data_IF_963771183350
#
_entry.id   IF_963771183350
#
_cell.length_a   1.000
_cell.length_b   1.000
_cell.length_c   1.000
_cell.angle_alpha   90.00
_cell.angle_beta   90.00
_cell.angle_gamma   90.00
#
_symmetry.space_group_name_H-M   'P 1'
#
loop_
_entity.id
_entity.type
_entity.pdbx_description
1 polymer ?
#
# COMPACT_ATOMS: atom_id res chain seq x y z
N UNK A 1 32.05 4.19 -4.23
CA UNK A 1 30.48 4.26 -4.39
C UNK A 1 30.54 3.17 -3.75
N UNK A 2 29.69 2.95 -2.46
CA UNK A 2 29.10 1.58 -2.50
C UNK A 2 27.47 1.83 -2.79
N UNK A 3 27.31 1.22 -4.00
CA UNK A 3 25.65 0.84 -4.45
C UNK A 3 25.03 0.59 -3.60
N UNK A 4 24.10 0.79 -2.22
CA UNK A 4 23.63 -0.38 -1.84
C UNK A 4 22.15 -0.46 -2.51
N UNK A 5 22.35 -2.22 -2.60
CA UNK A 5 21.23 -2.76 -3.36
C UNK A 5 19.56 -2.16 -2.73
N UNK A 6 19.62 -1.99 -1.65
CA UNK A 6 18.31 -1.42 -0.96
C UNK A 6 17.85 -0.04 -1.72
N UNK A 7 16.92 -0.82 -2.26
CA UNK A 7 15.47 0.48 -2.38
C UNK A 7 15.12 1.41 -1.57
N UNK A 8 14.78 2.62 -1.67
CA UNK A 8 14.42 3.50 -0.67
C UNK A 8 13.24 3.72 -1.13
N UNK A 9 12.30 4.02 0.27
CA UNK A 9 10.84 4.14 0.00
C UNK A 9 10.48 5.10 0.19
N UNK A 10 9.33 5.82 -0.42
CA UNK A 10 8.64 7.00 0.29
C UNK A 10 7.16 7.07 0.19
N UNK A 11 6.44 6.98 1.55
CA UNK A 11 5.23 6.57 1.66
C UNK A 11 4.12 7.85 2.18
N UNK A 12 2.99 7.93 0.54
CA UNK A 12 2.13 8.84 1.11
C UNK A 12 1.34 8.00 2.42
N UNK A 13 0.45 9.31 3.07
CA UNK A 13 0.03 8.58 4.53
C UNK A 13 -1.31 9.74 4.15
N UNK A 14 -2.46 9.18 5.06
CA UNK A 14 -3.55 9.92 4.96
C UNK A 14 -3.48 11.33 5.80
N UNK A 15 -3.96 12.29 5.40
CA UNK A 15 -4.14 13.59 5.96
C UNK A 15 -5.35 13.98 6.77
N UNK A 16 -6.35 12.97 6.31
CA UNK A 16 -7.61 12.93 6.56
C UNK A 16 -8.29 12.56 8.06
N UNK A 17 -7.41 11.54 8.75
CA UNK A 17 -7.66 11.02 9.64
C UNK A 17 -6.78 10.63 10.60
N UNK A 18 -5.45 9.90 10.13
CA UNK A 18 -4.67 9.29 10.60
C UNK A 18 -3.30 10.43 11.39
N UNK A 19 -2.94 11.55 10.34
CA UNK A 19 -1.82 12.70 10.52
C UNK A 19 -2.57 13.91 9.27
N UNK A 20 -3.19 14.50 10.33
CA UNK A 20 -3.64 16.23 10.03
C UNK A 20 -2.47 16.80 9.80
N UNK A 21 -2.33 17.76 8.52
CA UNK A 21 -1.33 17.98 7.68
C UNK A 21 0.05 17.87 7.50
N UNK A 22 0.16 16.26 7.54
CA UNK A 22 0.86 15.49 6.10
C UNK A 22 1.14 15.64 5.15
N UNK A 23 2.55 16.59 4.73
CA UNK A 23 2.44 17.23 3.10
C UNK A 23 2.15 15.77 2.13
N UNK A 24 2.75 14.37 2.47
CA UNK A 24 3.14 13.42 1.22
C UNK A 24 1.66 12.36 2.03
N UNK A 25 0.93 13.09 0.51
CA UNK A 25 -0.46 12.24 1.09
C UNK A 25 -1.18 11.72 -0.43
N UNK A 26 -0.49 12.03 -1.31
CA UNK A 26 -1.02 11.70 -2.33
C UNK A 26 -0.16 10.62 -3.73
N UNK A 27 -0.42 9.58 -3.90
CA UNK A 27 0.55 9.02 -5.09
C UNK A 27 1.14 9.75 -6.17
N UNK A 28 0.42 10.68 -6.66
CA UNK A 28 1.23 11.81 -7.81
C UNK A 28 2.07 12.38 -7.25
N UNK A 29 1.98 12.74 -5.55
CA UNK A 29 2.97 13.63 -4.89
C UNK A 29 4.29 13.12 -5.03
N UNK A 30 3.88 11.51 -4.64
CA UNK A 30 5.36 10.94 -4.35
C UNK A 30 6.01 10.54 -5.60
N UNK A 31 5.42 10.41 -6.35
CA UNK A 31 6.02 10.35 -8.05
C UNK A 31 6.70 11.71 -8.57
N UNK A 32 5.97 12.89 -8.79
CA UNK A 32 6.83 13.89 -8.68
C UNK A 32 7.84 14.31 -7.88
N UNK A 33 8.23 13.81 -6.50
CA UNK A 33 9.04 13.87 -5.37
C UNK A 33 10.25 13.04 -6.31
N UNK A 34 9.72 11.86 -6.41
CA UNK A 34 10.90 11.12 -7.24
C UNK A 34 11.16 11.31 -8.27
N UNK A 35 10.78 12.00 -9.53
CA UNK A 35 11.06 12.54 -10.49
C UNK A 35 12.19 13.51 -10.18
N UNK A 36 11.80 14.70 -9.53
CA UNK A 36 12.62 15.51 -9.12
C UNK A 36 13.95 15.36 -8.86
N UNK A 37 14.26 14.33 -7.57
CA UNK A 37 14.84 13.60 -6.55
C UNK A 37 16.06 13.08 -7.83
N UNK A 38 15.30 12.31 -9.19
CA UNK A 38 15.89 12.13 -10.06
C UNK A 38 17.13 10.68 -10.08
N UNK A 39 16.80 9.82 -8.93
CA UNK A 39 17.34 9.07 -8.53
C UNK A 39 16.43 7.32 -8.86
N UNK A 40 17.45 6.32 -9.37
CA UNK A 40 16.84 5.54 -10.05
C UNK A 40 16.60 4.26 -8.59
N UNK A 41 17.07 4.42 -7.51
CA UNK A 41 16.82 3.49 -6.15
C UNK A 41 15.91 4.10 -5.11
N UNK A 42 15.02 5.73 -5.20
CA UNK A 42 13.80 5.74 -4.93
C UNK A 42 12.62 5.47 -5.43
N UNK A 43 11.62 4.92 -4.98
CA UNK A 43 10.36 4.61 -4.98
C UNK A 43 9.26 4.82 -4.23
N UNK A 44 7.83 4.14 -4.39
CA UNK A 44 6.80 4.43 -3.83
C UNK A 44 6.51 2.98 -2.66
N UNK A 45 6.28 3.39 -1.54
CA UNK A 45 5.27 2.51 -0.23
C UNK A 45 3.87 2.56 -0.91
N UNK A 46 3.58 1.87 -1.20
CA UNK A 46 2.37 1.83 -1.68
C UNK A 46 0.87 1.32 -0.19
N UNK A 47 0.26 1.97 -0.07
CA UNK A 47 -0.53 2.19 1.35
C UNK A 47 -1.78 1.72 0.80
N UNK A 48 -2.38 0.79 0.62
CA UNK A 48 -3.68 0.60 0.58
C UNK A 48 -4.39 1.11 1.09
N UNK A 49 -4.60 1.28 2.23
CA UNK A 49 -5.34 1.57 3.31
C UNK A 49 -5.12 3.45 3.17
N UNK A 50 -3.86 4.31 3.40
CA UNK A 50 -4.09 5.39 3.09
C UNK A 50 -4.31 5.96 2.07
N UNK A 51 -4.52 5.37 0.94
CA UNK A 51 -4.79 5.88 -0.98
C UNK A 51 -6.12 5.53 -0.86
N UNK A 52 -6.96 4.57 -0.47
CA UNK A 52 -8.51 4.12 -0.14
C UNK A 52 -8.90 5.74 0.13
N UNK A 53 -8.54 5.92 1.41
CA UNK A 53 -9.03 7.11 2.14
C UNK A 53 -8.83 8.44 1.47
N UNK A 54 -7.48 8.50 0.67
CA UNK A 54 -7.22 10.00 0.10
C UNK A 54 -7.81 9.88 -1.46
N UNK A 55 -7.43 8.89 -2.00
CA UNK A 55 -7.59 9.02 -3.19
C UNK A 55 -8.89 7.99 -3.87
N UNK A 56 -8.93 6.71 -3.42
CA UNK A 56 -9.66 5.39 -3.70
C UNK A 56 -9.08 5.17 -5.47
N UNK A 57 -10.11 4.58 -5.99
CA UNK A 57 -9.45 4.15 -7.36
C UNK A 57 -8.11 3.22 -7.08
N UNK A 58 -8.17 2.55 -6.27
CA UNK A 58 -6.89 1.29 -6.20
C UNK A 58 -6.54 1.04 -7.45
N UNK A 59 -7.14 0.05 -7.80
CA UNK A 59 -6.70 -0.71 -8.88
C UNK A 59 -5.49 -0.25 -10.34
N UNK A 60 -6.98 0.69 -10.95
CA UNK A 60 -6.00 1.42 -11.82
C UNK A 60 -4.83 2.27 -11.41
N UNK A 61 -5.29 2.72 -10.13
CA UNK A 61 -3.49 3.46 -9.66
C UNK A 61 -2.30 2.15 -9.79
N UNK A 62 -2.94 1.28 -9.28
CA UNK A 62 -1.89 0.20 -8.93
C UNK A 62 -1.16 -0.07 -10.10
N UNK A 63 -2.09 -0.37 -11.14
CA UNK A 63 -1.98 -0.74 -12.41
C UNK A 63 -1.19 0.22 -13.33
N UNK A 64 -1.33 1.44 -12.88
CA UNK A 64 -0.32 2.81 -14.01
C UNK A 64 0.99 2.27 -13.28
N UNK A 65 0.65 2.40 -12.02
CA UNK A 65 2.44 2.67 -11.40
C UNK A 65 3.37 1.85 -11.02
N UNK A 66 2.80 0.51 -11.25
CA UNK A 66 3.38 -0.85 -10.53
C UNK A 66 4.76 -1.13 -10.85
N UNK A 67 5.08 -0.47 -11.84
CA UNK A 67 6.70 -0.57 -11.92
C UNK A 67 7.86 0.34 -10.74
N UNK A 68 6.64 1.38 -9.92
CA UNK A 68 7.65 2.48 -8.92
C UNK A 68 7.01 1.71 -7.75
N UNK A 69 6.20 1.15 -7.71
CA UNK A 69 5.64 -0.21 -6.08
C UNK A 69 6.52 -1.15 -6.11
N UNK A 70 7.47 -1.24 -5.69
CA UNK A 70 8.21 -2.42 -5.10
C UNK A 70 8.02 -3.06 -3.90
N UNK A 71 7.06 -2.18 -2.96
CA UNK A 71 6.45 -2.57 -1.55
C UNK A 71 5.03 -2.42 -1.28
N UNK A 72 3.85 -3.17 -1.00
CA UNK A 72 2.71 -2.27 -0.81
C UNK A 72 2.28 -2.79 0.81
N UNK A 73 1.42 -1.77 1.29
CA UNK A 73 0.81 -2.52 2.65
C UNK A 73 -0.71 -2.37 2.24
N UNK A 74 -0.65 -2.99 4.08
CA UNK A 74 -2.63 -3.09 3.93
C UNK A 74 -3.10 -3.03 4.97
N UNK A 75 -4.48 -2.26 5.43
CA UNK A 75 -5.64 -2.68 6.61
C UNK A 75 -6.74 -2.56 5.48
N UNK A 76 -7.85 -2.66 6.25
CA UNK A 76 -9.38 -2.61 6.15
C UNK A 76 -9.43 -1.08 6.43
N UNK A 77 -10.43 -0.21 5.94
CA UNK A 77 -10.95 1.02 6.35
C UNK A 77 -12.58 0.80 6.49
N UNK A 78 -13.05 1.74 7.73
CA UNK A 78 -12.29 2.83 8.25
C UNK A 78 -12.14 2.44 9.46
N UNK A 79 -11.79 0.94 10.15
CA UNK A 79 -11.44 0.78 11.50
C UNK A 79 -10.09 0.34 11.13
N UNK A 80 -8.98 0.40 10.15
CA UNK A 80 -7.96 -0.12 10.06
C UNK A 80 -7.23 -1.45 10.65
N UNK A 81 -8.06 -1.99 10.61
CA UNK A 81 -8.04 -3.80 10.76
C UNK A 81 -7.51 -4.28 9.77
N UNK A 82 -8.04 -5.82 9.82
CA UNK A 82 -7.42 -6.91 9.12
C UNK A 82 -8.69 -6.89 7.69
N UNK A 83 -8.00 -7.39 6.92
CA UNK A 83 -8.93 -7.36 5.43
C UNK A 83 -10.32 -7.96 5.57
N UNK A 84 -11.44 -7.22 5.41
CA UNK A 84 -12.66 -8.34 5.23
C UNK A 84 -13.40 -7.56 6.26
N UNK A 85 -13.00 -6.98 7.15
CA UNK A 85 -13.52 -6.18 7.74
C UNK A 85 -13.99 -4.38 7.75
N UNK A 86 -14.00 -4.19 6.60
CA UNK A 86 -14.49 -2.97 5.89
C UNK A 86 -14.54 -2.96 4.72
N UNK A 87 -14.33 -1.62 4.05
CA UNK A 87 -15.18 -1.41 2.68
C UNK A 87 -14.49 -1.99 1.50
N UNK A 88 -13.03 -2.19 1.86
CA UNK A 88 -12.21 -2.85 0.14
C UNK A 88 -13.03 -4.21 -0.02
N UNK A 89 -12.48 -4.61 -1.57
CA UNK A 89 -12.88 -5.79 -1.90
C UNK A 89 -11.57 -6.09 -1.80
N UNK A 90 -10.82 -7.02 -0.93
CA UNK A 90 -9.34 -7.17 -0.64
C UNK A 90 -9.54 -8.58 -1.83
N UNK A 91 -10.46 -9.25 -1.85
CA UNK A 91 -10.36 -10.67 -2.72
C UNK A 91 -9.84 -9.68 -4.55
N UNK A 92 -11.04 -9.06 -4.79
CA UNK A 92 -10.91 -8.31 -6.13
C UNK A 92 -9.24 -7.82 -6.38
N UNK A 93 -8.60 -7.29 -5.13
CA UNK A 93 -7.88 -6.16 -5.42
C UNK A 93 -6.48 -7.29 -5.34
N UNK A 94 -6.46 -8.82 -4.81
CA UNK A 94 -5.73 -9.34 -4.21
C UNK A 94 -5.10 -10.10 -6.19
N UNK A 95 -6.82 -10.51 -6.52
CA UNK A 95 -6.40 -11.06 -7.92
C UNK A 95 -6.07 -9.93 -9.01
N UNK A 96 -6.28 -8.97 -8.98
CA UNK A 96 -5.99 -7.98 -9.90
C UNK A 96 -4.23 -8.11 -9.72
N UNK A 97 -3.55 -7.78 -8.61
CA UNK A 97 -2.66 -7.30 -8.43
C UNK A 97 -1.05 -8.42 -8.39
N UNK A 98 -2.40 -9.91 -9.08
CA UNK A 98 -1.83 -11.03 -9.05
C UNK A 98 -1.77 -11.44 -10.45
N UNK A 99 -2.67 -10.82 -11.23
CA UNK A 99 -2.53 -11.03 -12.66
C UNK A 99 -1.88 -9.52 -13.44
N UNK A 100 -1.74 -8.70 -12.17
CA UNK A 100 -0.32 -7.52 -13.54
C UNK A 100 0.89 -8.31 -13.03
N UNK A 101 0.79 -8.98 -12.05
CA UNK A 101 2.21 -9.92 -12.01
C UNK A 101 2.99 -9.37 -11.46
N UNK A 102 2.80 -8.74 -10.18
CA UNK A 102 3.56 -8.21 -8.75
C UNK A 102 3.87 -8.92 -8.40
N UNK A 103 5.80 -9.21 -8.06
CA UNK A 103 6.65 -9.84 -7.33
C UNK A 103 7.14 -9.13 -6.11
N UNK A 104 6.54 -8.12 -5.86
CA UNK A 104 7.09 -7.33 -4.26
C UNK A 104 6.25 -8.24 -3.10
N UNK A 105 6.55 -7.56 -2.20
CA UNK A 105 5.54 -7.62 -0.84
C UNK A 105 4.42 -6.95 -0.65
N UNK A 106 3.25 -7.77 0.05
CA UNK A 106 2.07 -7.05 0.47
C UNK A 106 2.42 -6.93 2.17
N UNK A 107 3.15 -6.18 2.69
CA UNK A 107 2.62 -5.85 4.32
C UNK A 107 1.91 -6.01 4.86
N UNK A 108 1.16 -6.76 6.36
CA UNK A 108 0.43 -6.30 6.94
C UNK A 108 0.18 -4.96 8.22
N UNK A 109 0.00 -3.89 7.83
CA UNK A 109 -0.38 -2.92 8.85
C UNK A 109 -1.55 -2.45 9.25
N UNK A 110 -2.31 -3.26 10.45
CA UNK A 110 -3.12 -3.35 10.86
C UNK A 110 -3.18 -3.54 12.06
N UNK A 111 -4.17 -2.85 13.18
CA UNK A 111 -4.76 -3.15 14.51
C UNK A 111 -5.92 -4.39 14.27
N UNK A 112 -5.57 -5.51 14.95
CA UNK A 112 -6.60 -6.19 14.67
C UNK A 112 -7.93 -6.00 15.68
N UNK A 113 -9.14 -6.65 14.97
CA UNK A 113 -10.05 -5.88 15.70
C UNK A 113 -10.46 -6.59 16.91
N UNK A 114 -9.75 -7.92 17.24
CA UNK A 114 -9.69 -8.79 18.43
C UNK A 114 -8.02 -9.37 18.96
N UNK A 115 -7.68 -10.38 19.06
CA UNK A 115 -6.49 -10.58 18.69
C UNK A 115 -5.73 -10.90 17.49
N UNK A 116 -4.15 -11.01 17.54
CA UNK A 116 -3.67 -10.94 16.26
C UNK A 116 -3.56 -12.88 15.72
N UNK A 117 -4.30 -13.16 16.75
CA UNK A 117 -3.88 -15.13 15.59
C UNK A 117 -5.43 -14.91 15.06
N UNK A 118 -6.61 -14.04 15.74
CA UNK A 118 -8.20 -14.91 15.44
C UNK A 118 -7.70 -13.26 13.92
N UNK A 119 -7.39 -12.28 13.85
CA UNK A 119 -6.99 -11.70 12.91
C UNK A 119 -6.48 -12.44 11.58
N UNK A 120 -5.97 -13.29 11.52
CA UNK A 120 -4.80 -13.76 10.82
C UNK A 120 -6.00 -14.79 9.90
N UNK A 121 -7.46 -15.23 10.39
CA UNK A 121 -8.19 -16.07 9.54
C UNK A 121 -8.17 -15.58 7.79
N UNK A 122 -8.50 -14.47 7.13
CA UNK A 122 -8.71 -13.95 6.23
C UNK A 122 -7.47 -14.56 5.17
N UNK A 123 -6.50 -14.66 5.30
CA UNK A 123 -5.21 -15.36 4.90
C UNK A 123 -5.00 -16.35 4.07
N UNK A 124 -5.80 -17.26 4.99
CA UNK A 124 -5.62 -18.85 4.52
C UNK A 124 -5.94 -19.48 3.19
N UNK A 125 -6.62 -18.86 2.88
CA UNK A 125 -7.04 -19.07 1.24
C UNK A 125 -5.60 -18.78 0.06
N UNK A 126 -5.25 -17.56 1.03
CA UNK A 126 -4.04 -17.06 -0.38
C UNK A 126 -2.45 -18.02 0.11
N UNK A 127 -2.51 -18.79 1.63
CA UNK A 127 -1.56 -19.55 1.52
C UNK A 127 -1.34 -21.21 1.11
N UNK A 128 -2.20 -21.26 0.22
CA UNK A 128 -2.39 -22.78 -0.34
C UNK A 128 -0.99 -22.56 -1.61
#
# INVERSE_FOLDING_TARGET
MCSSDLKLLTEPINCKRDIPGFYLNTTQQALDIISDVGNDNLFVQYDIYHMQIMEGDLAPTIEKNLAMIPHMQLADTPGRHEPGTGEINFTFLFDHIDKLGYKGWIGCEYKPLTTTEAGLGWIKKYLQ
#
